data_IF_745079163452
#
_entry.id   IF_745079163452
#
_cell.length_a   1.000
_cell.length_b   1.000
_cell.length_c   1.000
_cell.angle_alpha   90.00
_cell.angle_beta   90.00
_cell.angle_gamma   90.00
#
_symmetry.space_group_name_H-M   'P 1'
#
loop_
_entity.id
_entity.type
_entity.pdbx_description
1 polymer ?
#
# COMPACT_ATOMS: atom_id res chain seq x y z
N UNK A 1 -7.48 -9.80 0.51
CA UNK A 1 -8.68 -9.03 1.15
C UNK A 1 -9.02 -8.68 0.27
N UNK A 2 -10.76 -9.36 0.50
CA UNK A 2 -11.38 -8.82 -0.58
C UNK A 2 -13.03 -7.85 0.30
N UNK A 3 -12.94 -6.95 -0.54
CA UNK A 3 -14.16 -6.33 -0.03
C UNK A 3 -14.31 -4.89 -0.24
N UNK A 4 -14.75 -3.56 -0.09
CA UNK A 4 -15.16 -2.02 -1.16
C UNK A 4 -15.17 -1.26 0.96
N UNK A 5 -14.32 -0.33 0.91
CA UNK A 5 -14.32 0.28 1.78
C UNK A 5 -15.24 1.15 1.67
N UNK A 6 -16.11 1.46 3.20
CA UNK A 6 -17.56 2.42 3.05
C UNK A 6 -18.75 1.57 2.41
N UNK A 7 -18.10 0.51 2.23
CA UNK A 7 -19.61 -0.82 2.16
C UNK A 7 -19.61 -1.73 2.93
N UNK A 8 -19.18 -2.58 2.59
CA UNK A 8 -18.97 -3.79 3.41
C UNK A 8 -17.03 -4.04 4.53
N UNK A 9 -16.28 -2.88 3.79
CA UNK A 9 -15.04 -2.94 4.79
C UNK A 9 -15.15 -1.41 5.49
N UNK A 10 -14.35 -1.63 6.86
CA UNK A 10 -13.84 -0.48 7.81
C UNK A 10 -12.67 0.33 7.10
N UNK A 11 -12.34 1.51 7.37
CA UNK A 11 -10.91 1.87 7.34
C UNK A 11 -9.96 1.20 8.08
N UNK A 12 -9.91 0.64 9.33
CA UNK A 12 -9.13 -0.06 10.27
C UNK A 12 -8.59 -1.82 9.45
N UNK A 13 -10.01 -2.28 8.88
CA UNK A 13 -9.58 -3.53 8.35
C UNK A 13 -8.86 -3.06 7.03
N UNK A 14 -9.37 -1.86 6.59
CA UNK A 14 -8.15 -1.58 5.02
C UNK A 14 -6.87 -1.52 5.28
N UNK A 15 -6.32 -0.55 6.41
CA UNK A 15 -4.92 -0.32 6.85
C UNK A 15 -3.98 -1.63 7.36
N UNK A 16 -4.93 -2.40 7.92
CA UNK A 16 -4.56 -3.83 8.04
C UNK A 16 -3.89 -4.66 6.43
N UNK A 17 -5.11 -4.41 5.44
CA UNK A 17 -5.06 -5.30 4.42
C UNK A 17 -3.52 -4.37 3.67
N UNK A 18 -3.70 -2.84 3.42
CA UNK A 18 -2.59 -2.05 2.96
C UNK A 18 -1.31 -2.93 3.78
N UNK A 19 -1.13 -3.01 4.84
CA UNK A 19 -0.05 -3.58 5.31
C UNK A 19 0.41 -4.74 5.13
N UNK A 20 -0.33 -5.81 5.06
CA UNK A 20 0.08 -7.44 4.47
C UNK A 20 0.50 -6.88 3.34
N UNK A 21 -0.01 -5.78 2.40
CA UNK A 21 0.21 -6.19 0.55
C UNK A 21 1.92 -5.01 0.48
N UNK A 22 2.02 -4.74 1.56
CA UNK A 22 3.55 -3.97 1.81
C UNK A 22 4.25 -4.72 2.35
N UNK A 23 4.40 -6.01 3.24
CA UNK A 23 5.40 -6.52 3.04
C UNK A 23 5.07 -8.00 1.50
N UNK A 24 4.26 -7.86 1.22
CA UNK A 24 4.22 -8.86 -0.34
C UNK A 24 5.40 -8.27 -1.09
N UNK A 25 4.90 -6.31 -1.48
CA UNK A 25 5.82 -5.94 -2.23
C UNK A 25 7.53 -6.25 -1.86
N UNK A 26 7.64 -5.64 -0.26
CA UNK A 26 8.85 -5.89 0.00
C UNK A 26 9.37 -7.55 -0.22
N UNK A 27 8.74 -8.32 -0.48
CA UNK A 27 8.93 -10.01 -0.40
C UNK A 27 9.50 -9.99 -1.62
N UNK A 28 8.57 -9.31 -2.53
CA UNK A 28 9.00 -9.67 -4.28
C UNK A 28 10.34 -8.68 -4.45
N UNK A 29 10.56 -7.48 -3.81
CA UNK A 29 11.49 -6.72 -3.67
C UNK A 29 13.12 -7.40 -3.38
N UNK A 30 12.91 -8.05 -2.18
CA UNK A 30 14.12 -8.74 -1.36
C UNK A 30 14.46 -10.16 -2.58
N UNK A 31 13.28 -10.61 -2.94
CA UNK A 31 13.56 -11.82 -4.17
C UNK A 31 14.44 -11.30 -5.09
N UNK A 32 14.10 -10.21 -5.80
CA UNK A 32 14.50 -9.44 -7.11
C UNK A 32 16.31 -9.14 -6.91
N UNK A 33 16.40 -8.54 -5.85
CA UNK A 33 17.60 -7.91 -5.02
C UNK A 33 18.49 -8.80 -4.39
N UNK A 34 17.94 -9.67 -3.61
CA UNK A 34 18.74 -10.82 -2.82
C UNK A 34 19.40 -10.33 -1.16
N UNK A 35 19.08 -8.56 -1.19
CA UNK A 35 18.74 -7.94 0.05
C UNK A 35 18.46 -6.46 0.02
N UNK A 36 17.19 -6.09 1.11
CA UNK A 36 16.57 -5.39 0.80
C UNK A 36 17.33 -4.14 1.03
N UNK A 37 18.92 -4.34 1.50
CA UNK A 37 19.78 -3.25 2.06
C UNK A 37 20.91 -2.75 0.64
N UNK A 38 20.42 -2.91 -0.50
CA UNK A 38 20.22 -2.36 -1.72
C UNK A 38 19.62 -1.63 -2.41
N UNK A 39 18.58 -1.38 -1.57
CA UNK A 39 17.51 -0.29 -2.29
C UNK A 39 17.94 1.21 -1.41
N UNK A 40 18.14 1.93 -2.44
CA UNK A 40 18.72 3.10 -2.06
C UNK A 40 17.53 4.13 -1.79
N UNK A 41 16.14 4.34 -2.01
CA UNK A 41 15.00 5.25 -1.76
C UNK A 41 13.77 4.47 -2.05
N UNK A 42 12.87 4.38 -1.72
CA UNK A 42 11.38 4.28 -1.96
C UNK A 42 11.05 5.82 -2.38
N UNK A 43 10.84 5.51 -3.77
CA UNK A 43 10.51 7.11 -4.82
C UNK A 43 9.12 7.26 -4.33
N UNK A 44 8.10 6.34 -4.79
CA UNK A 44 6.77 6.84 -4.70
C UNK A 44 5.62 5.57 -4.41
N UNK A 45 4.49 5.29 -3.85
CA UNK A 45 3.92 4.57 -3.54
C UNK A 45 2.40 4.78 -4.26
N UNK A 46 1.58 4.02 -5.14
CA UNK A 46 0.61 4.25 -5.31
C UNK A 46 -0.62 3.68 -4.98
N UNK A 47 -1.90 3.76 -4.40
CA UNK A 47 -2.63 2.67 -3.80
C UNK A 47 -3.32 3.45 -4.81
N UNK A 48 -4.77 1.89 -4.58
CA UNK A 48 -5.93 1.95 -5.10
C UNK A 48 -6.73 1.35 -4.25
N UNK A 49 -7.67 2.11 -3.96
CA UNK A 49 -8.40 1.38 -2.82
C UNK A 49 -9.85 1.90 -3.31
N UNK A 50 -10.63 0.18 -3.07
CA UNK A 50 -11.72 0.18 -3.72
C UNK A 50 -12.91 0.57 -2.54
N UNK A 51 -13.52 1.90 -3.02
CA UNK A 51 -13.91 2.62 -2.22
C UNK A 51 -15.63 2.63 -2.66
N UNK A 52 -16.40 2.86 -2.09
CA UNK A 52 -17.80 3.39 -2.48
C UNK A 52 -17.60 5.02 -2.71
N UNK A 53 -18.67 5.60 -3.09
CA UNK A 53 -18.85 6.65 -3.78
C UNK A 53 -18.50 7.73 -2.52
N UNK A 54 -18.74 7.51 -1.39
CA UNK A 54 -19.20 8.41 -0.04
C UNK A 54 -17.82 7.91 0.49
N UNK A 55 -16.89 7.27 0.35
CA UNK A 55 -15.48 6.82 1.56
C UNK A 55 -14.92 8.09 0.74
N UNK A 56 -13.84 8.53 2.45
CA UNK A 56 -12.88 9.59 1.95
C UNK A 56 -11.97 9.38 2.48
N UNK A 57 -11.87 8.48 3.12
CA UNK A 57 -10.56 8.06 3.68
C UNK A 57 -8.99 7.16 3.34
N UNK A 58 -9.19 6.70 1.91
CA UNK A 58 -7.92 6.41 1.55
C UNK A 58 -6.68 6.57 1.96
N UNK A 59 -6.35 7.85 2.21
CA UNK A 59 -5.25 8.27 2.91
C UNK A 59 -5.03 7.58 4.15
N UNK A 60 -5.64 7.32 5.02
CA UNK A 60 -5.60 6.48 6.35
C UNK A 60 -5.55 5.25 5.95
N UNK A 61 -6.37 4.58 4.85
CA UNK A 61 -6.39 3.55 4.99
C UNK A 61 -5.04 2.58 4.00
N UNK A 62 -4.41 3.80 3.35
CA UNK A 62 -2.66 3.73 3.01
C UNK A 62 -1.82 4.16 3.61
N UNK A 63 -2.28 4.47 4.89
CA UNK A 63 -0.84 4.36 6.06
C UNK A 63 -0.76 3.46 6.68
N UNK A 64 -1.09 2.00 6.29
CA UNK A 64 -0.82 0.77 7.16
C UNK A 64 0.55 0.44 5.82
N UNK A 65 0.55 0.89 4.37
CA UNK A 65 1.65 0.70 3.64
C UNK A 65 2.79 1.61 4.16
N UNK A 66 2.35 2.87 4.09
CA UNK A 66 3.58 3.52 4.59
C UNK A 66 4.26 3.62 5.37
N UNK A 67 3.28 3.34 6.76
CA UNK A 67 4.11 2.98 8.08
C UNK A 67 4.99 1.82 8.18
N UNK A 68 4.69 0.66 7.20
CA UNK A 68 5.45 -0.49 7.52
C UNK A 68 6.99 -0.20 6.33
N UNK A 69 6.83 0.34 5.51
CA UNK A 69 7.75 0.96 4.74
C UNK A 69 8.72 1.68 5.46
N UNK A 70 8.27 2.50 5.96
CA UNK A 70 9.03 3.29 7.40
C UNK A 70 9.92 2.71 8.15
N UNK A 71 9.08 1.69 8.92
CA UNK A 71 9.57 1.15 10.10
C UNK A 71 10.48 0.46 9.64
N UNK A 72 10.11 -0.77 8.45
CA UNK A 72 11.66 -0.98 7.82
C UNK A 72 12.88 -0.27 6.90
N UNK A 73 12.99 0.81 6.36
CA UNK A 73 13.67 1.56 5.90
C UNK A 73 13.84 2.68 6.49
N UNK A 74 13.35 2.99 7.58
CA UNK A 74 13.44 4.52 7.95
C UNK A 74 13.30 6.19 7.31
N UNK A 75 14.78 6.58 7.33
CA UNK A 75 14.52 7.93 6.18
C UNK A 75 14.70 7.59 4.78
N UNK A 76 14.87 6.74 4.14
CA UNK A 76 14.51 6.01 3.13
C UNK A 76 13.64 5.37 2.56
N UNK A 77 12.87 5.45 3.69
CA UNK A 77 11.45 4.82 3.21
C UNK A 77 10.31 5.67 3.16
N UNK A 78 10.74 6.98 3.64
CA UNK A 78 9.79 7.98 2.81
C UNK A 78 9.52 8.31 1.57
N UNK A 79 8.19 8.27 1.18
CA UNK A 79 7.96 8.64 -0.17
C UNK A 79 7.03 9.52 -0.63
N UNK A 80 7.06 9.71 -1.53
CA UNK A 80 5.98 10.42 -2.32
C UNK A 80 4.64 9.18 -2.44
N UNK A 81 2.96 10.10 -2.80
CA UNK A 81 2.27 9.04 -2.62
C UNK A 81 0.87 9.70 -3.17
N UNK A 82 0.55 8.71 -3.99
CA UNK A 82 -1.14 8.84 -4.19
C UNK A 82 -1.90 7.78 -3.75
N UNK A 83 -2.73 8.51 -3.43
CA UNK A 83 -4.12 7.01 -3.07
C UNK A 83 -5.61 7.35 -3.55
N UNK A 84 -5.84 6.78 -3.99
CA UNK A 84 -7.03 6.75 -5.25
C UNK A 84 -7.91 5.77 -4.46
N UNK A 85 -9.67 6.55 -4.33
CA UNK A 85 -11.10 5.87 -4.43
C UNK A 85 -11.31 5.04 -5.67
N UNK A 86 -11.08 3.81 -5.74
CA UNK A 86 -11.27 3.32 -7.56
C UNK A 86 -13.08 2.01 -6.99
N UNK A 87 -13.60 2.33 -8.06
CA UNK A 87 -15.03 1.76 -8.09
C UNK A 87 -14.88 0.14 -8.23
N UNK A 88 -14.10 -0.36 -8.71
CA UNK A 88 -13.25 -1.74 -8.13
C UNK A 88 -11.82 -2.48 -8.77
N UNK A 89 -11.13 -2.98 -7.89
CA UNK A 89 -10.06 -3.70 -8.29
C UNK A 89 -9.87 -5.21 -8.65
N UNK A 90 -9.71 -5.99 -9.57
CA UNK A 90 -9.13 -7.70 -9.93
C UNK A 90 -9.94 -7.93 -8.45
N UNK A 91 -10.34 -9.20 -9.09
CA UNK A 91 -10.80 -10.45 -7.65
C UNK A 91 -11.59 -9.99 -6.83
N UNK A 92 -11.94 -8.67 -6.68
CA UNK A 92 -12.84 -7.72 -6.00
C UNK A 92 -11.92 -7.64 -4.62
N UNK A 93 -10.54 -7.56 -4.95
CA UNK A 93 -9.77 -7.31 -3.58
C UNK A 93 -10.27 -5.69 -3.12
N UNK A 94 -9.87 -5.33 -1.97
CA UNK A 94 -10.31 -4.30 -1.34
C UNK A 94 -9.01 -2.49 -1.37
N UNK A 95 -7.77 -3.21 -1.71
CA UNK A 95 -6.43 -2.30 -2.54
C UNK A 95 -5.45 -3.46 -2.56
N UNK A 96 -4.88 -2.01 -3.89
CA UNK A 96 -3.96 -2.58 -4.64
C UNK A 96 -2.78 -1.57 -4.47
N UNK A 97 -1.76 -1.89 -4.55
CA UNK A 97 -0.61 -1.28 -4.21
C UNK A 97 0.61 -1.46 -5.34
N UNK A 98 1.00 -0.68 -5.80
CA UNK A 98 2.43 -0.46 -6.26
C UNK A 98 3.63 0.60 -5.72
N UNK A 99 4.76 0.27 -6.31
CA UNK A 99 5.81 1.21 -5.41
C UNK A 99 6.98 1.55 -6.74
N UNK A 100 7.84 2.32 -6.60
CA UNK A 100 9.39 2.90 -7.14
C UNK A 100 9.62 2.88 -6.44
N UNK A 101 11.24 1.81 -6.84
CA UNK A 101 12.45 1.83 -6.20
C UNK A 101 13.55 2.41 -6.91
N UNK A 102 14.44 3.09 -6.04
CA UNK A 102 15.59 3.34 -6.41
C UNK A 102 16.93 2.51 -5.38
N UNK A 103 17.63 1.56 -6.78
CA UNK A 103 18.74 0.82 -6.21
C UNK A 103 20.07 1.39 -6.42
#
# INVERSE_FOLDING_TARGET
WVGKLGFDMDTATGQMAARSIAIDLLSTLAAHLGSLDRVRRIVKVMGLVNSSSEFTEQHLVMNGCSELIVEVFGEIGKHARSAFGVAQIPLGACVEIEMIVEI
#
